data_IF_817039303301
#
_entry.id   IF_817039303301
#
_cell.length_a   1.000
_cell.length_b   1.000
_cell.length_c   1.000
_cell.angle_alpha   90.00
_cell.angle_beta   90.00
_cell.angle_gamma   90.00
#
_symmetry.space_group_name_H-M   'P 1'
#
loop_
_entity.id
_entity.type
_entity.pdbx_description
1 polymer ?
#
# COMPACT_ATOMS: atom_id res chain seq x y z
N UNK A 1 -14.13 6.71 -4.28
CA UNK A 1 -12.93 5.30 -3.71
C UNK A 1 -13.07 4.65 -4.97
N UNK A 2 -11.83 3.57 -5.31
CA UNK A 2 -11.84 2.60 -6.55
C UNK A 2 -13.04 1.83 -6.67
N UNK A 3 -13.30 1.79 -7.86
CA UNK A 3 -14.16 0.97 -8.45
C UNK A 3 -14.69 -0.94 -7.82
N UNK A 4 -15.48 -1.24 -7.28
CA UNK A 4 -15.07 -2.41 -7.05
C UNK A 4 -14.18 -3.56 -7.51
N UNK A 5 -14.46 -3.54 -9.32
CA UNK A 5 -13.79 -4.20 -9.91
C UNK A 5 -12.18 -3.87 -10.17
N UNK A 6 -11.49 -2.46 -9.76
CA UNK A 6 -10.24 -1.91 -10.30
C UNK A 6 -9.72 -2.37 -9.06
N UNK A 7 -10.71 -2.66 -7.76
CA UNK A 7 -9.68 -2.99 -6.39
C UNK A 7 -9.74 -4.71 -5.98
N UNK A 8 -10.57 -5.59 -6.40
CA UNK A 8 -10.33 -7.01 -6.92
C UNK A 8 -9.25 -7.06 -7.76
N UNK A 9 -9.18 -6.55 -9.08
CA UNK A 9 -7.95 -6.70 -10.23
C UNK A 9 -6.58 -6.09 -9.47
N UNK A 10 -6.51 -4.93 -8.75
CA UNK A 10 -5.50 -4.26 -8.47
C UNK A 10 -4.91 -5.13 -6.96
N UNK A 11 -5.54 -5.45 -5.52
CA UNK A 11 -5.60 -6.43 -5.43
C UNK A 11 -5.18 -8.08 -5.38
N UNK A 12 -6.03 -8.52 -6.13
CA UNK A 12 -5.77 -10.12 -6.39
C UNK A 12 -5.02 -10.53 -7.09
N UNK A 13 -5.04 -9.90 -8.22
CA UNK A 13 -3.68 -10.05 -9.37
C UNK A 13 -2.24 -9.21 -9.24
N UNK A 14 -2.21 -8.48 -8.44
CA UNK A 14 -0.91 -7.52 -8.04
C UNK A 14 -0.56 -8.43 -6.98
N UNK A 15 -1.25 -9.54 -5.81
CA UNK A 15 -0.52 -9.95 -4.80
C UNK A 15 0.04 -11.58 -5.19
N UNK A 16 -1.42 -11.89 -6.57
CA UNK A 16 -0.89 -13.60 -7.11
C UNK A 16 0.58 -13.41 -7.58
N UNK A 17 0.57 -12.47 -8.53
CA UNK A 17 1.60 -12.04 -9.50
C UNK A 17 2.88 -11.88 -8.39
N UNK A 18 3.30 -10.87 -7.62
CA UNK A 18 4.17 -10.84 -6.68
C UNK A 18 4.22 -11.95 -6.16
N UNK A 19 3.83 -13.08 -5.30
CA UNK A 19 3.78 -13.84 -5.06
C UNK A 19 4.29 -14.91 -5.21
N UNK A 20 3.75 -15.43 -6.76
CA UNK A 20 4.24 -16.52 -7.73
C UNK A 20 5.39 -15.83 -8.19
N UNK A 21 6.06 -14.80 -8.38
CA UNK A 21 7.42 -14.04 -8.84
C UNK A 21 8.38 -14.42 -8.13
N UNK A 22 8.02 -14.18 -6.70
CA UNK A 22 8.99 -14.41 -5.50
C UNK A 22 9.05 -15.82 -5.56
N UNK A 23 7.96 -16.92 -5.45
CA UNK A 23 8.42 -18.45 -5.27
C UNK A 23 8.92 -18.54 -6.07
N UNK A 24 9.33 -18.18 -7.49
CA UNK A 24 9.55 -18.90 -9.02
C UNK A 24 11.30 -18.33 -8.68
N UNK A 25 11.26 -17.35 -8.34
CA UNK A 25 12.83 -16.74 -8.13
C UNK A 25 13.77 -17.38 -6.76
N UNK A 26 12.95 -18.09 -5.72
CA UNK A 26 13.66 -18.14 -4.73
C UNK A 26 14.51 -19.51 -5.33
N UNK A 27 14.31 -20.91 -6.03
CA UNK A 27 15.53 -21.68 -6.23
C UNK A 27 16.33 -21.48 -7.01
N UNK A 28 16.00 -19.81 -7.91
CA UNK A 28 17.24 -19.36 -8.65
C UNK A 28 18.23 -18.94 -7.60
N UNK A 29 17.69 -18.54 -6.86
CA UNK A 29 18.70 -17.45 -6.04
C UNK A 29 19.30 -18.56 -4.78
N UNK A 30 19.12 -19.83 -4.61
CA UNK A 30 19.39 -20.73 -3.70
C UNK A 30 20.08 -21.36 -4.60
N UNK A 31 20.01 -21.70 -5.77
CA UNK A 31 21.16 -22.23 -6.84
C UNK A 31 22.47 -21.20 -6.70
N UNK A 32 22.20 -19.99 -6.36
CA UNK A 32 23.36 -19.47 -6.91
C UNK A 32 24.30 -19.04 -5.82
N UNK A 33 23.53 -19.14 -3.93
CA UNK A 33 24.02 -18.88 -3.22
C UNK A 33 23.50 -20.03 -2.36
N UNK A 34 24.56 -20.94 -2.07
CA UNK A 34 24.50 -21.94 -1.21
C UNK A 34 24.47 -22.03 0.42
N UNK A 35 25.41 -20.83 0.77
CA UNK A 35 25.21 -20.61 2.37
C UNK A 35 23.93 -19.95 2.35
N UNK A 36 23.37 -21.11 3.38
CA UNK A 36 21.87 -20.67 4.37
C UNK A 36 21.95 -19.44 4.94
N UNK A 37 23.00 -18.57 5.59
CA UNK A 37 23.21 -17.59 6.14
C UNK A 37 22.87 -16.52 5.08
N UNK A 38 23.64 -16.68 4.07
CA UNK A 38 23.37 -15.26 2.91
C UNK A 38 22.57 -15.66 2.07
N UNK A 39 21.74 -16.43 2.09
CA UNK A 39 20.47 -16.95 1.32
C UNK A 39 19.15 -16.17 2.06
N UNK A 40 19.21 -16.77 3.74
CA UNK A 40 18.34 -15.48 4.70
C UNK A 40 18.74 -13.85 4.17
N UNK A 41 19.77 -13.52 4.25
CA UNK A 41 19.92 -12.18 4.26
C UNK A 41 19.48 -11.48 2.67
N UNK A 42 20.14 -12.20 1.98
CA UNK A 42 19.65 -11.89 0.62
C UNK A 42 17.90 -11.91 0.58
N UNK A 43 17.00 -12.60 1.13
CA UNK A 43 15.72 -12.90 0.78
C UNK A 43 15.09 -11.91 2.20
N UNK A 44 15.84 -11.16 3.53
CA UNK A 44 15.51 -10.26 4.16
C UNK A 44 16.02 -8.74 3.83
N UNK A 45 16.81 -8.86 3.01
CA UNK A 45 17.42 -7.34 2.62
C UNK A 45 16.12 -6.66 1.78
N UNK A 46 15.64 -6.87 0.96
CA UNK A 46 14.58 -6.44 0.28
C UNK A 46 13.58 -5.76 1.05
N UNK A 47 13.34 -6.45 2.05
CA UNK A 47 12.39 -6.02 3.20
C UNK A 47 12.57 -4.95 3.68
N UNK A 48 13.90 -4.40 4.00
CA UNK A 48 14.31 -3.20 4.25
C UNK A 48 13.83 -2.13 3.73
N UNK A 49 13.65 -1.75 2.03
CA UNK A 49 13.23 -1.32 1.54
C UNK A 49 11.74 -0.79 1.72
N UNK A 50 11.04 -1.28 2.38
CA UNK A 50 9.74 -1.03 2.58
C UNK A 50 9.39 -0.03 3.98
N UNK A 51 10.72 -0.04 4.83
CA UNK A 51 10.95 0.76 6.06
C UNK A 51 10.86 2.28 5.66
N UNK A 52 11.06 3.16 4.03
CA UNK A 52 10.90 4.40 3.83
C UNK A 52 9.50 4.43 3.25
N UNK A 53 8.63 3.87 3.07
CA UNK A 53 7.49 3.74 2.67
C UNK A 53 6.40 3.92 3.52
N UNK A 54 6.36 3.77 5.37
CA UNK A 54 5.59 4.65 6.04
C UNK A 54 5.45 6.27 6.30
N UNK A 55 7.12 6.60 5.50
CA UNK A 55 6.98 8.35 6.24
C UNK A 55 6.22 8.54 4.40
N UNK A 56 6.33 7.82 3.60
CA UNK A 56 5.49 8.39 2.32
C UNK A 56 4.22 8.09 1.92
N UNK A 57 3.58 7.04 2.87
CA UNK A 57 2.17 6.84 2.27
C UNK A 57 1.54 7.64 3.18
N UNK A 58 0.52 8.60 3.02
CA UNK A 58 -0.46 8.62 4.14
C UNK A 58 -0.82 7.28 4.70
N UNK A 59 -1.25 7.37 6.33
CA UNK A 59 -2.65 6.74 7.12
C UNK A 59 -3.97 6.37 5.98
N UNK A 60 -4.92 5.27 6.02
CA UNK A 60 -6.28 4.90 5.06
C UNK A 60 -6.84 6.74 5.80
N UNK A 61 -7.96 7.32 4.71
CA UNK A 61 -9.07 8.07 5.47
C UNK A 61 -9.86 6.95 6.28
N UNK A 62 -10.58 6.00 5.87
CA UNK A 62 -11.27 5.16 6.31
C UNK A 62 -10.95 4.53 7.66
N UNK A 63 -9.60 4.54 8.13
CA UNK A 63 -9.35 4.34 9.19
C UNK A 63 -9.28 5.66 10.58
N UNK A 64 -8.93 6.63 9.71
CA UNK A 64 -8.82 7.90 10.55
C UNK A 64 -10.29 8.49 11.04
N UNK A 65 -11.24 7.89 9.99
CA UNK A 65 -12.96 8.18 10.04
C UNK A 65 -13.47 6.61 11.69
N UNK A 66 -12.69 6.06 11.21
CA UNK A 66 -13.76 5.16 12.69
C UNK A 66 -12.35 5.48 13.71
N UNK A 67 -11.45 6.21 13.95
CA UNK A 67 -10.52 6.78 15.06
C UNK A 67 -11.24 7.92 15.42
N UNK A 68 -12.48 8.66 14.89
CA UNK A 68 -13.16 9.94 14.87
C UNK A 68 -11.94 11.25 14.35
N UNK A 69 -10.72 10.83 13.44
CA UNK A 69 -9.76 12.09 13.22
C UNK A 69 -10.65 12.46 12.50
N UNK A 70 -11.40 13.15 12.33
CA UNK A 70 -12.15 13.82 10.75
C UNK A 70 -11.22 14.11 10.29
N UNK A 71 -10.68 15.77 10.97
CA UNK A 71 -9.81 16.83 10.00
C UNK A 71 -8.76 15.97 9.05
N UNK A 72 -7.83 15.51 10.00
CA UNK A 72 -7.00 14.66 9.22
C UNK A 72 -7.40 13.42 7.80
N UNK A 73 -8.74 13.25 8.41
CA UNK A 73 -9.11 12.26 6.87
C UNK A 73 -9.91 13.22 5.87
N UNK A 74 -10.28 14.54 6.27
CA UNK A 74 -10.92 15.26 5.60
C UNK A 74 -9.30 15.92 4.60
N UNK A 75 -8.19 16.27 5.18
CA UNK A 75 -6.96 17.02 4.68
C UNK A 75 -6.78 15.96 3.40
N UNK A 76 -6.57 15.00 4.06
CA UNK A 76 -5.65 13.77 2.85
C UNK A 76 -7.14 13.42 0.94
N UNK A 77 -8.17 13.61 1.95
CA UNK A 77 -9.43 12.81 0.77
C UNK A 77 -9.56 14.48 -0.14
N UNK A 78 -8.71 15.87 0.31
CA UNK A 78 -9.04 17.17 -0.45
C UNK A 78 -7.04 17.12 -1.37
N UNK A 79 -6.37 16.45 -0.69
CA UNK A 79 -5.21 16.47 -0.59
C UNK A 79 -5.69 15.54 -2.48
N UNK A 80 -6.13 14.52 -2.39
CA UNK A 80 -6.32 13.56 -3.24
C UNK A 80 -6.69 13.62 -4.44
N UNK A 81 -8.10 15.16 -4.34
CA UNK A 81 -8.34 15.19 -5.02
C UNK A 81 -8.12 16.13 -5.81
N UNK A 82 -7.11 17.16 -5.33
CA UNK A 82 -6.31 18.31 -5.80
C UNK A 82 -5.57 17.24 -6.58
N UNK A 83 -4.70 16.41 -6.47
CA UNK A 83 -4.27 15.61 -7.25
C UNK A 83 -5.24 15.10 -8.83
N UNK A 84 -6.32 14.45 -8.34
CA UNK A 84 -7.05 13.50 -9.07
C UNK A 84 -7.64 14.76 -10.33
N UNK A 85 -7.23 15.55 -9.96
CA UNK A 85 -8.06 17.34 -10.21
C UNK A 85 -9.89 17.00 -10.67
N UNK A 86 -9.97 16.65 -9.23
CA UNK A 86 -11.56 16.87 -9.40
C UNK A 86 -11.90 17.97 -7.92
N UNK A 87 -13.00 18.47 -8.24
CA UNK A 87 -13.55 19.79 -7.03
C UNK A 87 -14.02 18.55 -5.63
N UNK A 88 -13.58 19.22 -4.79
CA UNK A 88 -13.87 18.45 -3.80
C UNK A 88 -15.08 19.42 -2.85
N UNK A 89 -16.70 18.35 -2.55
CA UNK A 89 -16.82 19.99 -1.74
C UNK A 89 -16.98 20.49 -0.77
N UNK A 90 -17.25 21.78 -0.24
CA UNK A 90 -16.69 22.35 1.07
C UNK A 90 -16.56 21.67 2.26
N UNK A 91 -18.01 20.28 2.41
CA UNK A 91 -17.98 19.50 3.61
C UNK A 91 -18.02 18.53 3.61
N UNK A 92 -17.17 17.41 3.34
CA UNK A 92 -16.87 16.21 2.83
C UNK A 92 -17.76 14.84 3.81
N UNK A 93 -17.58 15.11 5.25
CA UNK A 93 -18.29 14.30 6.35
C UNK A 93 -19.67 15.12 6.53
N UNK A 94 -20.38 15.40 6.14
CA UNK A 94 -21.65 15.95 7.48
C UNK A 94 -22.01 14.81 8.71
N UNK A 95 -21.65 13.56 8.27
CA UNK A 95 -22.54 12.69 9.37
C UNK A 95 -21.45 12.82 10.68
N UNK A 96 -20.07 13.34 10.33
CA UNK A 96 -18.81 12.80 11.78
C UNK A 96 -19.33 14.58 12.41
N UNK A 97 -20.00 15.08 12.62
CA UNK A 97 -19.84 16.67 13.05
C UNK A 97 -20.21 16.24 14.75
#
# INVERSE_FOLDING_TARGET
MLSPSKRIIYSTLGVCIFYTIGYTLLPAVAFFIRDWRMLMLALTLPGFLYIPFWWFIPESPRWLLSQGRVQEAEAILRDAARRNRVTAPEVIFRLYR
#
